data_IF_985378527522
#
_entry.id   IF_985378527522
#
_cell.length_a   1.000
_cell.length_b   1.000
_cell.length_c   1.000
_cell.angle_alpha   90.00
_cell.angle_beta   90.00
_cell.angle_gamma   90.00
#
_symmetry.space_group_name_H-M   'P 1'
#
loop_
_entity.id
_entity.type
_entity.pdbx_description
1 polymer ?
#
# COMPACT_ATOMS: atom_id res chain seq x y z
N UNK A 1 17.63 -29.74 -3.69
CA UNK A 1 17.28 -28.37 -3.38
C UNK A 1 19.02 -27.31 -2.89
N UNK A 2 18.83 -26.41 -3.51
CA UNK A 2 19.75 -25.41 -3.46
C UNK A 2 20.16 -24.95 -2.20
N UNK A 3 21.23 -25.29 -1.59
CA UNK A 3 21.95 -24.37 0.00
C UNK A 3 21.92 -23.51 -0.27
N UNK A 4 21.65 -22.44 1.25
CA UNK A 4 22.19 -21.29 1.06
C UNK A 4 23.68 -20.60 0.56
N UNK A 5 24.35 -21.74 0.27
CA UNK A 5 26.01 -21.62 -0.09
C UNK A 5 25.56 -21.99 -1.73
N UNK A 6 24.93 -22.69 -2.36
CA UNK A 6 24.46 -21.94 -3.84
C UNK A 6 24.02 -21.30 -4.05
N UNK A 7 22.80 -20.42 -3.36
CA UNK A 7 22.45 -19.36 -3.53
C UNK A 7 23.85 -17.87 -3.64
N UNK A 8 24.30 -18.09 -2.48
CA UNK A 8 24.80 -17.09 -2.56
C UNK A 8 25.98 -16.82 -3.33
N UNK A 9 26.73 -18.18 -3.97
CA UNK A 9 27.70 -18.37 -5.22
C UNK A 9 26.96 -17.59 -6.01
N UNK A 10 25.98 -18.06 -6.60
CA UNK A 10 25.10 -17.84 -7.94
C UNK A 10 24.84 -15.82 -7.93
N UNK A 11 24.58 -15.55 -6.63
CA UNK A 11 24.83 -13.55 -6.21
C UNK A 11 26.03 -13.27 -6.57
N UNK A 12 26.94 -14.08 -5.81
CA UNK A 12 28.50 -13.48 -5.99
C UNK A 12 28.94 -13.25 -7.83
N UNK A 13 28.19 -14.52 -8.46
CA UNK A 13 28.46 -14.27 -10.22
C UNK A 13 27.60 -13.40 -10.81
N UNK A 14 26.76 -12.97 -10.24
CA UNK A 14 26.31 -11.27 -10.88
C UNK A 14 26.61 -10.02 -10.91
N UNK A 15 25.97 -9.49 -12.04
CA UNK A 15 26.91 -7.39 -12.14
C UNK A 15 26.59 -7.39 -10.93
N UNK A 16 27.13 -6.10 -10.25
CA UNK A 16 26.77 -5.07 -9.28
C UNK A 16 25.14 -4.55 -9.35
N UNK A 17 24.97 -4.32 -10.54
CA UNK A 17 23.66 -3.67 -10.70
C UNK A 17 22.45 -4.56 -10.74
N UNK A 18 22.74 -6.00 -11.00
CA UNK A 18 21.57 -7.15 -11.13
C UNK A 18 21.69 -7.41 -9.99
N UNK A 19 22.85 -7.41 -8.75
CA UNK A 19 22.64 -7.84 -7.02
C UNK A 19 21.91 -6.50 -6.68
N UNK A 20 22.31 -5.54 -7.01
CA UNK A 20 21.43 -4.03 -6.13
C UNK A 20 20.07 -4.53 -6.47
N UNK A 21 19.59 -4.69 -7.77
CA UNK A 21 18.39 -5.27 -7.93
C UNK A 21 17.36 -6.50 -7.01
N UNK A 22 18.37 -6.86 -7.17
CA UNK A 22 18.33 -8.35 -6.38
C UNK A 22 17.97 -7.96 -4.65
N UNK A 23 18.77 -7.18 -4.28
CA UNK A 23 19.04 -6.87 -3.19
C UNK A 23 17.39 -6.02 -2.62
N UNK A 24 17.03 -5.16 -3.62
CA UNK A 24 15.85 -4.47 -3.64
C UNK A 24 15.01 -5.17 -3.52
N UNK A 25 14.53 -6.39 -4.96
CA UNK A 25 13.52 -7.09 -4.60
C UNK A 25 13.31 -7.90 -3.40
N UNK A 26 14.10 -8.51 -2.89
CA UNK A 26 14.23 -9.37 -1.72
C UNK A 26 14.19 -8.85 -0.43
N UNK A 27 14.29 -7.36 -0.22
CA UNK A 27 14.04 -6.29 0.64
C UNK A 27 12.56 -6.09 0.65
N UNK A 28 11.98 -5.92 -0.15
CA UNK A 28 10.93 -5.60 -0.69
C UNK A 28 9.45 -6.84 0.07
N UNK A 29 9.97 -8.21 -0.79
CA UNK A 29 9.65 -9.40 -0.45
C UNK A 29 9.58 -9.63 1.06
N UNK A 30 10.95 -9.62 2.32
CA UNK A 30 10.75 -9.64 3.47
C UNK A 30 10.04 -8.52 4.19
N UNK A 31 10.05 -7.38 3.82
CA UNK A 31 9.14 -6.27 4.30
C UNK A 31 7.84 -6.71 3.89
N UNK A 32 7.23 -7.48 3.04
CA UNK A 32 5.94 -7.78 2.46
C UNK A 32 5.53 -8.89 3.84
N UNK A 33 6.74 -9.97 3.66
CA UNK A 33 6.06 -11.02 4.59
C UNK A 33 6.27 -10.68 6.62
N UNK A 34 6.89 -9.43 6.99
CA UNK A 34 6.97 -9.24 8.02
C UNK A 34 5.90 -8.46 8.55
N UNK A 35 5.65 -7.70 7.39
CA UNK A 35 4.52 -6.60 7.75
C UNK A 35 3.27 -7.48 7.16
N UNK A 36 3.01 -8.36 7.99
CA UNK A 36 1.30 -8.66 8.53
C UNK A 36 0.68 -7.60 7.97
N UNK A 37 -0.07 -6.83 7.07
CA UNK A 37 -0.82 -5.65 6.97
C UNK A 37 -2.11 -5.90 7.89
N UNK A 38 -2.62 -5.19 9.33
CA UNK A 38 -3.58 -6.04 9.62
C UNK A 38 -4.91 -5.69 9.35
N UNK A 39 -5.47 -6.64 9.40
CA UNK A 39 -7.17 -6.56 8.64
C UNK A 39 -7.73 -5.09 8.77
N UNK A 40 -7.23 -4.35 8.03
CA UNK A 40 -8.11 -2.52 8.48
C UNK A 40 -9.29 -2.79 8.04
N UNK A 41 -9.99 -2.22 8.94
CA UNK A 41 -11.63 -2.10 9.07
C UNK A 41 -11.98 -1.25 8.40
N UNK A 42 -13.18 -1.21 7.64
CA UNK A 42 -13.84 0.31 7.17
C UNK A 42 -14.18 1.43 8.35
N UNK A 43 -14.03 0.97 9.36
CA UNK A 43 -14.20 2.02 11.04
C UNK A 43 -13.14 2.23 11.12
N UNK A 44 -12.42 2.36 11.00
CA UNK A 44 -10.81 2.86 10.66
C UNK A 44 -10.71 4.35 10.31
N UNK A 45 -11.87 4.97 9.15
CA UNK A 45 -12.26 5.90 8.80
C UNK A 45 -13.33 6.86 8.79
N UNK A 46 -13.95 6.28 10.46
CA UNK A 46 -15.03 7.20 10.86
C UNK A 46 -14.38 8.20 11.37
N UNK A 47 -15.60 9.41 11.28
CA UNK A 47 -14.93 10.31 12.48
C UNK A 47 -13.54 11.62 11.81
N UNK A 48 -12.59 10.87 10.53
CA UNK A 48 -12.03 11.41 10.07
C UNK A 48 -12.36 12.42 9.35
N UNK A 49 -13.59 12.96 8.86
CA UNK A 49 -14.46 14.02 8.04
C UNK A 49 -15.21 14.77 8.77
N UNK A 50 -15.20 14.87 10.04
CA UNK A 50 -16.22 15.27 10.90
C UNK A 50 -16.01 17.28 10.53
N UNK A 51 -15.03 17.14 10.76
CA UNK A 51 -14.07 18.44 10.74
C UNK A 51 -14.64 19.30 9.42
N UNK A 52 -14.67 18.38 8.11
CA UNK A 52 -14.55 19.10 7.00
C UNK A 52 -16.24 19.09 7.32
N UNK A 53 -16.96 18.22 7.58
CA UNK A 53 -18.41 18.16 7.28
C UNK A 53 -19.00 19.34 7.97
N UNK A 54 -18.46 20.12 9.00
CA UNK A 54 -18.65 20.88 10.27
C UNK A 54 -19.32 21.97 9.46
N UNK A 55 -20.83 22.12 9.54
CA UNK A 55 -21.51 23.68 9.00
C UNK A 55 -21.89 23.27 7.95
N UNK A 56 -22.08 22.42 7.01
CA UNK A 56 -22.81 21.73 6.34
C UNK A 56 -24.05 21.05 6.34
N UNK A 57 -24.84 21.48 5.07
CA UNK A 57 -25.96 20.90 5.60
C UNK A 57 -25.87 19.26 4.81
N UNK A 58 -25.83 18.04 5.19
CA UNK A 58 -25.99 16.98 4.72
C UNK A 58 -26.66 16.43 3.47
N UNK A 59 -28.31 17.41 3.61
CA UNK A 59 -29.44 16.48 2.12
C UNK A 59 -29.06 18.12 1.04
N UNK A 60 -28.63 19.55 1.23
CA UNK A 60 -28.39 20.32 0.49
C UNK A 60 -27.15 19.95 -0.10
N UNK A 61 -25.68 19.27 0.21
CA UNK A 61 -24.94 19.49 -0.11
C UNK A 61 -24.91 17.77 -1.42
N UNK A 62 -26.14 16.30 -0.64
CA UNK A 62 -26.37 15.52 -1.87
C UNK A 62 -27.02 16.04 -2.53
N UNK A 63 -28.40 17.49 -2.71
CA UNK A 63 -28.83 17.83 -3.60
C UNK A 63 -28.35 18.32 -4.77
N UNK A 64 -26.82 19.04 -4.43
CA UNK A 64 -25.91 19.75 -5.16
C UNK A 64 -25.16 18.89 -6.06
N UNK A 65 -24.82 18.10 -5.30
CA UNK A 65 -23.96 16.86 -6.23
C UNK A 65 -25.23 16.07 -7.51
N UNK A 66 -26.17 15.92 -6.96
CA UNK A 66 -27.19 15.26 -7.97
C UNK A 66 -27.39 16.17 -8.64
N UNK A 67 -27.49 17.14 -8.86
CA UNK A 67 -27.65 17.84 -9.94
C UNK A 67 -26.66 18.35 -10.62
N UNK A 68 -25.15 18.04 -10.23
CA UNK A 68 -24.02 18.25 -11.18
C UNK A 68 -23.87 17.21 -11.79
N UNK A 69 -24.66 15.96 -11.86
CA UNK A 69 -25.18 14.62 -12.37
C UNK A 69 -25.69 14.43 -13.45
N UNK A 70 -26.13 15.70 -14.35
CA UNK A 70 -26.62 15.67 -15.49
C UNK A 70 -26.46 14.20 -16.28
N UNK A 71 -27.05 13.24 -16.08
CA UNK A 71 -27.06 11.79 -16.52
C UNK A 71 -26.82 12.03 -17.99
#
# INVERSE_FOLDING_TARGET
MATYQDIRRQIENLSPSEQLRLLEELAAMVRHRVLVKPKRSIMELEGLGKEIWHGLDAQEYVNQERASWNG
#
